data_IF_452313253480
#
_entry.id   IF_452313253480
#
_cell.length_a   1.000
_cell.length_b   1.000
_cell.length_c   1.000
_cell.angle_alpha   90.00
_cell.angle_beta   90.00
_cell.angle_gamma   90.00
#
_symmetry.space_group_name_H-M   'P 1'
#
loop_
_entity.id
_entity.type
_entity.pdbx_description
1 polymer ?
#
# COMPACT_ATOMS: atom_id res chain seq x y z
N UNK A 1 15.65 1.83 -5.33
CA UNK A 1 15.73 2.41 -6.41
C UNK A 1 14.98 2.20 -7.44
N UNK A 2 14.89 3.46 -8.41
CA UNK A 2 14.29 3.47 -9.56
C UNK A 2 14.90 4.18 -10.81
N UNK A 3 15.50 3.71 -11.86
CA UNK A 3 16.93 4.19 -11.98
C UNK A 3 16.64 4.46 -13.54
N UNK A 4 15.85 5.24 -14.49
CA UNK A 4 15.73 5.42 -15.55
C UNK A 4 14.51 4.72 -16.21
N UNK A 5 13.90 4.34 -15.15
CA UNK A 5 12.67 3.51 -15.69
C UNK A 5 11.68 4.11 -17.00
N UNK A 6 11.46 3.10 -17.88
CA UNK A 6 10.54 3.02 -18.33
C UNK A 6 9.46 2.09 -18.74
N UNK A 7 8.29 2.10 -19.23
CA UNK A 7 6.80 0.72 -18.51
C UNK A 7 6.52 0.90 -19.54
N UNK A 8 5.97 -0.34 -20.57
CA UNK A 8 4.76 -0.65 -20.87
C UNK A 8 4.63 -2.00 -21.00
N UNK A 9 3.35 -1.76 -20.94
CA UNK A 9 1.97 -3.37 -20.75
C UNK A 9 2.57 -4.14 -22.40
N UNK A 10 3.03 -3.34 -23.34
CA UNK A 10 2.69 -3.72 -24.52
C UNK A 10 4.55 -4.03 -25.05
N UNK A 11 5.43 -4.03 -23.83
CA UNK A 11 6.71 -4.38 -24.29
C UNK A 11 7.18 -3.15 -25.25
N UNK A 12 8.44 -3.49 -25.81
CA UNK A 12 9.19 -2.18 -26.38
C UNK A 12 8.20 -2.26 -27.74
N UNK A 13 8.54 -0.94 -27.62
CA UNK A 13 7.76 -0.04 -29.11
C UNK A 13 6.46 0.12 -28.28
N UNK A 14 5.67 0.04 -27.44
CA UNK A 14 4.27 0.08 -27.26
C UNK A 14 4.16 1.37 -26.08
N UNK A 15 2.92 1.83 -26.39
CA UNK A 15 2.49 3.24 -25.31
C UNK A 15 3.44 3.37 -23.73
N UNK A 16 4.14 4.08 -23.37
CA UNK A 16 5.02 3.81 -21.83
C UNK A 16 3.57 4.68 -20.72
N UNK A 17 3.71 3.78 -20.23
CA UNK A 17 3.11 3.62 -19.15
C UNK A 17 3.74 4.44 -17.83
N UNK A 18 4.64 4.20 -17.85
CA UNK A 18 5.92 4.73 -16.99
C UNK A 18 7.55 5.62 -17.94
N UNK A 19 7.48 6.86 -17.67
CA UNK A 19 8.24 7.32 -18.29
C UNK A 19 9.53 7.97 -17.97
N UNK A 20 10.81 7.94 -18.00
CA UNK A 20 12.60 7.95 -16.83
C UNK A 20 12.03 7.80 -15.48
N UNK A 21 11.33 7.14 -14.93
CA UNK A 21 11.42 7.18 -13.82
C UNK A 21 12.86 7.14 -12.59
N UNK A 22 12.45 8.15 -12.02
CA UNK A 22 13.99 8.08 -11.40
C UNK A 22 13.67 8.55 -9.64
N UNK A 23 13.83 7.04 -8.87
CA UNK A 23 13.15 7.89 -7.17
C UNK A 23 14.11 7.11 -6.80
N UNK A 24 13.95 7.14 -5.29
CA UNK A 24 14.97 7.32 -4.47
C UNK A 24 14.25 6.36 -3.30
N UNK A 25 13.54 5.59 -2.39
CA UNK A 25 13.36 5.10 -1.02
C UNK A 25 14.34 5.05 -0.10
N UNK A 26 14.49 5.60 1.04
CA UNK A 26 15.13 4.45 1.62
C UNK A 26 14.48 3.85 2.82
N UNK A 27 15.19 2.90 3.66
CA UNK A 27 14.68 1.55 4.31
C UNK A 27 13.82 2.11 5.61
N UNK A 28 13.16 1.80 5.93
CA UNK A 28 12.30 1.87 6.63
C UNK A 28 10.91 3.45 6.55
N UNK A 29 11.24 4.03 5.62
CA UNK A 29 10.56 5.47 5.28
C UNK A 29 9.10 5.05 4.98
N UNK A 30 8.25 5.62 5.30
CA UNK A 30 6.94 5.73 5.11
C UNK A 30 6.55 7.03 3.76
N UNK A 31 6.07 6.22 2.30
CA UNK A 31 6.15 6.99 1.01
C UNK A 31 4.86 6.88 0.67
N UNK A 32 4.21 8.03 0.61
CA UNK A 32 2.96 8.42 0.12
C UNK A 32 3.08 8.58 -1.54
N UNK A 33 1.78 7.82 -2.44
CA UNK A 33 2.16 8.29 -3.77
C UNK A 33 0.67 9.00 -3.97
N UNK A 34 0.50 10.15 -4.88
CA UNK A 34 -0.58 10.48 -5.14
C UNK A 34 -0.50 11.17 -6.80
N UNK A 35 -1.43 10.95 -7.46
CA UNK A 35 -2.04 11.51 -8.75
C UNK A 35 -3.28 11.35 -9.21
N UNK A 36 -3.57 11.56 -10.66
CA UNK A 36 -4.93 11.56 -11.02
C UNK A 36 -5.20 9.89 -11.74
N UNK A 37 -6.25 9.95 -11.90
CA UNK A 37 -6.86 8.95 -12.31
C UNK A 37 -6.12 8.15 -13.76
N UNK A 38 -5.52 7.07 -13.75
CA UNK A 38 -4.91 6.82 -14.53
C UNK A 38 -2.81 7.58 -14.89
N UNK A 39 -2.65 7.54 -13.91
CA UNK A 39 -0.91 8.07 -13.32
C UNK A 39 -0.16 7.42 -13.83
N UNK A 40 -0.41 5.63 -13.54
CA UNK A 40 0.29 5.06 -13.07
C UNK A 40 0.88 4.59 -11.76
N UNK A 41 0.22 5.19 -10.88
CA UNK A 41 0.83 4.54 -9.62
C UNK A 41 0.95 3.23 -8.91
N UNK A 42 -0.37 2.27 -9.43
CA UNK A 42 -0.43 1.15 -9.39
C UNK A 42 0.42 0.53 -10.29
N UNK A 43 0.83 0.81 -11.54
CA UNK A 43 1.99 0.36 -12.21
C UNK A 43 3.41 0.32 -11.69
N UNK A 44 3.84 1.65 -11.03
CA UNK A 44 5.02 1.68 -10.55
C UNK A 44 5.25 1.03 -9.28
N UNK A 45 4.50 0.28 -8.56
CA UNK A 45 4.57 -0.21 -6.82
C UNK A 45 4.55 -1.77 -7.65
N UNK A 46 3.84 -1.83 -8.87
CA UNK A 46 3.91 -3.66 -9.16
C UNK A 46 5.34 -3.95 -9.76
N UNK A 47 5.84 -3.03 -10.07
CA UNK A 47 7.40 -3.49 -10.35
C UNK A 47 8.58 -3.82 -9.35
N UNK A 48 8.10 -3.48 -8.11
CA UNK A 48 8.85 -3.84 -6.75
C UNK A 48 9.28 -5.18 -6.68
N UNK A 49 8.07 -6.30 -6.51
CA UNK A 49 7.95 -7.27 -6.03
C UNK A 49 8.18 -8.06 -7.67
N UNK A 50 8.32 -7.40 -8.65
CA UNK A 50 8.33 -8.01 -10.21
C UNK A 50 7.20 -8.73 -10.69
N UNK A 51 6.22 -7.68 -10.75
CA UNK A 51 4.84 -8.10 -11.24
C UNK A 51 5.42 -8.07 -12.81
N UNK A 52 5.68 -7.42 -13.36
CA UNK A 52 6.16 -7.30 -14.62
C UNK A 52 7.93 -6.64 -14.37
N UNK A 53 8.45 -7.16 -15.49
CA UNK A 53 9.88 -6.22 -16.36
C UNK A 53 9.90 -5.16 -16.79
N UNK A 54 11.00 -4.26 -16.40
CA UNK A 54 11.13 -2.80 -17.31
C UNK A 54 10.97 -2.79 -18.24
N UNK A 55 10.84 -1.87 -19.45
CA UNK A 55 11.04 -1.98 -20.60
C UNK A 55 12.64 -0.91 -20.72
N UNK A 56 12.82 -0.15 -19.74
CA UNK A 56 14.17 0.29 -19.71
C UNK A 56 14.43 0.40 -18.24
N UNK A 57 15.97 0.71 -18.26
CA UNK A 57 16.36 1.07 -17.24
C UNK A 57 15.90 -0.06 -15.73
N UNK A 58 16.10 -0.15 -15.14
CA UNK A 58 16.31 -0.61 -14.10
C UNK A 58 15.54 -0.75 -12.81
N UNK A 59 15.12 -1.40 -11.93
CA UNK A 59 14.91 -1.09 -10.29
C UNK A 59 15.30 -1.94 -9.30
N UNK A 60 15.68 -1.62 -8.34
CA UNK A 60 16.82 -2.07 -7.41
C UNK A 60 16.02 -2.23 -5.92
N UNK A 61 16.01 -3.48 -5.42
CA UNK A 61 15.27 -3.68 -3.91
C UNK A 61 17.08 -3.79 -2.83
N UNK A 62 17.22 -3.24 -2.01
CA UNK A 62 18.83 -3.42 -1.16
C UNK A 62 19.82 -3.19 -2.08
N UNK A 63 19.67 -2.48 -3.35
CA UNK A 63 20.77 -2.31 -4.15
C UNK A 63 21.22 -3.21 -5.27
N UNK A 64 20.40 -4.52 -5.27
CA UNK A 64 20.65 -5.41 -5.98
C UNK A 64 19.11 -5.28 -7.00
N UNK A 65 18.87 -5.18 -8.47
CA UNK A 65 18.29 -5.30 -9.68
C UNK A 65 17.31 -6.82 -9.34
N UNK A 66 16.11 -5.99 -9.23
CA UNK A 66 15.01 -6.92 -9.18
C UNK A 66 15.03 -8.41 -9.78
N UNK A 67 15.85 -8.26 -11.04
CA UNK A 67 15.28 -9.03 -12.07
C UNK A 67 16.76 -10.32 -11.73
N UNK A 68 17.29 -10.00 -10.65
CA UNK A 68 18.64 -11.12 -9.98
C UNK A 68 18.23 -11.19 -8.97
N UNK A 69 16.80 -11.35 -8.47
CA UNK A 69 16.95 -12.36 -7.56
C UNK A 69 15.88 -13.13 -8.05
N UNK A 70 15.77 -14.58 -6.58
CA UNK A 70 15.26 -15.39 -6.91
C UNK A 70 13.50 -14.66 -6.76
N UNK A 71 12.82 -15.05 -7.41
CA UNK A 71 11.73 -14.37 -7.49
C UNK A 71 10.58 -14.94 -6.45
N UNK A 72 10.48 -16.23 -5.71
CA UNK A 72 10.35 -16.29 -3.84
C UNK A 72 10.89 -15.25 -2.98
N UNK A 73 11.94 -15.28 -2.84
CA UNK A 73 12.79 -14.51 -2.06
C UNK A 73 12.33 -13.19 -2.22
N UNK A 74 12.61 -12.53 -3.17
CA UNK A 74 11.96 -10.77 -3.54
C UNK A 74 10.66 -11.07 -3.00
N UNK A 75 9.65 -11.63 -3.27
CA UNK A 75 8.57 -11.48 -3.40
C UNK A 75 7.70 -12.05 -1.40
N UNK A 76 8.70 -12.54 -1.08
CA UNK A 76 8.40 -12.90 0.45
C UNK A 76 8.75 -11.60 1.37
N UNK A 77 9.92 -10.93 0.95
CA UNK A 77 10.44 -9.50 1.51
C UNK A 77 9.18 -7.94 1.17
N UNK A 78 8.74 -8.84 0.26
CA UNK A 78 7.47 -7.62 -0.20
C UNK A 78 6.29 -8.16 -0.19
N UNK A 79 4.92 -7.52 0.57
CA UNK A 79 3.74 -7.39 0.71
C UNK A 79 3.15 -6.71 0.38
N UNK A 80 2.00 -6.91 -0.40
CA UNK A 80 0.96 -6.15 -1.25
C UNK A 80 -0.47 -6.21 -0.67
N UNK A 81 -0.88 -5.19 -0.73
CA UNK A 81 -2.70 -5.11 -0.18
C UNK A 81 -3.76 -4.29 -1.53
N UNK A 82 -3.91 -5.26 -2.08
CA UNK A 82 -4.72 -4.65 -3.64
C UNK A 82 -5.76 -3.48 -3.29
N UNK A 83 -6.15 -2.79 -4.17
CA UNK A 83 -7.18 -2.20 -4.13
C UNK A 83 -8.66 -2.68 -3.93
N UNK A 84 -8.97 -4.10 -4.79
CA UNK A 84 -9.84 -5.15 -4.79
C UNK A 84 -9.20 -6.06 -3.68
N UNK A 85 -9.62 -6.22 -2.58
CA UNK A 85 -9.46 -6.94 -1.41
C UNK A 85 -10.31 -8.22 -1.73
N UNK A 86 -9.33 -9.54 -1.32
CA UNK A 86 -10.53 -10.82 -1.81
C UNK A 86 -9.68 -11.63 -0.44
N UNK A 87 -11.19 -12.14 0.28
CA UNK A 87 -11.28 -13.30 1.29
C UNK A 87 -11.27 -14.39 0.64
N UNK A 88 -11.10 -15.24 1.52
CA UNK A 88 -11.36 -16.63 0.99
C UNK A 88 -12.02 -17.50 2.03
N UNK A 89 -13.01 -18.57 1.47
CA UNK A 89 -13.78 -19.31 2.36
C UNK A 89 -13.11 -19.83 3.17
N UNK A 90 -13.57 -19.70 4.87
CA UNK A 90 -12.79 -20.54 5.85
C UNK A 90 -13.22 -19.58 7.24
N UNK A 91 -12.40 -19.63 8.09
CA UNK A 91 -11.96 -18.75 9.01
C UNK A 91 -11.49 -17.60 9.26
N UNK A 92 -11.71 -16.54 9.84
CA UNK A 92 -11.01 -15.45 9.88
C UNK A 92 -9.20 -15.40 9.80
N UNK A 93 -9.19 -16.71 11.06
CA UNK A 93 -7.60 -17.24 11.29
C UNK A 93 -6.93 -18.17 9.94
N UNK A 94 -8.00 -18.38 9.37
CA UNK A 94 -7.52 -19.01 7.80
C UNK A 94 -6.95 -18.35 7.33
N UNK A 95 -7.88 -17.32 6.92
CA UNK A 95 -7.64 -16.01 6.25
C UNK A 95 -6.36 -15.17 6.73
N UNK A 96 -6.53 -14.98 7.73
CA UNK A 96 -5.22 -13.85 8.12
C UNK A 96 -3.44 -14.96 7.25
N UNK A 97 -3.56 -16.30 8.49
CA UNK A 97 -2.65 -17.33 8.12
C UNK A 97 -1.90 -17.68 6.26
N UNK A 98 -3.09 -17.50 5.60
CA UNK A 98 -2.44 -16.82 4.26
C UNK A 98 -0.95 -16.33 4.05
N UNK A 99 -0.74 -15.49 5.26
CA UNK A 99 0.74 -14.90 5.59
C UNK A 99 1.36 -15.63 5.88
N UNK A 100 1.06 -16.27 7.05
CA UNK A 100 1.88 -17.06 7.41
C UNK A 100 1.34 -18.37 7.70
N UNK A 101 1.43 -19.41 7.35
CA UNK A 101 0.37 -20.54 8.05
C UNK A 101 0.99 -21.18 9.05
N UNK A 102 2.21 -21.29 9.98
CA UNK A 102 2.59 -21.60 10.87
C UNK A 102 2.37 -20.52 12.18
N UNK A 103 2.11 -19.22 11.83
CA UNK A 103 1.81 -17.93 13.00
C UNK A 103 0.85 -18.75 13.67
N UNK A 104 1.22 -18.59 15.03
CA UNK A 104 0.61 -18.75 16.40
C UNK A 104 -0.43 -17.64 16.11
N UNK A 105 -1.54 -17.92 17.34
CA UNK A 105 -2.77 -16.94 17.49
C UNK A 105 -2.25 -16.25 17.94
N UNK A 106 -1.32 -15.84 18.63
CA UNK A 106 -0.97 -14.41 19.63
C UNK A 106 -0.41 -13.73 18.32
N UNK A 107 0.34 -14.20 17.29
CA UNK A 107 0.75 -13.71 16.48
C UNK A 107 -0.27 -13.20 15.22
N UNK A 108 -0.92 -14.31 15.10
CA UNK A 108 -2.39 -13.42 14.33
C UNK A 108 -3.15 -12.27 15.22
N UNK A 109 -3.70 -12.29 16.28
CA UNK A 109 -4.16 -11.34 16.90
C UNK A 109 -3.25 -9.96 17.00
N UNK A 110 -2.24 -10.03 17.19
CA UNK A 110 -1.27 -9.47 16.99
C UNK A 110 -1.51 -8.53 16.41
N UNK A 111 -1.36 -8.82 14.94
CA UNK A 111 -1.46 -8.50 13.33
C UNK A 111 -2.76 -7.17 13.23
N UNK A 112 -3.96 -8.29 13.35
CA UNK A 112 -5.16 -7.73 13.70
C UNK A 112 -5.37 -6.66 14.42
N UNK A 113 -4.68 -6.51 15.42
CA UNK A 113 -4.61 -4.90 16.29
C UNK A 113 -4.14 -4.11 15.86
N UNK A 114 -2.70 -4.46 15.06
CA UNK A 114 -1.95 -3.41 14.48
C UNK A 114 -3.09 -2.80 12.88
N UNK A 115 -3.84 -3.63 12.32
CA UNK A 115 -5.18 -3.14 11.53
C UNK A 115 -6.02 -2.43 11.58
N UNK A 116 -5.99 -3.04 13.24
CA UNK A 116 -7.54 -1.97 14.02
C UNK A 116 -8.73 -3.49 13.23
N UNK A 117 -8.10 -4.29 13.35
CA UNK A 117 -9.06 -6.00 12.92
C UNK A 117 -9.83 -6.17 14.38
N UNK A 118 -8.85 -6.32 15.37
CA UNK A 118 -9.17 -7.26 16.94
C UNK A 118 -10.70 -7.08 17.28
N UNK A 119 -10.69 -5.54 17.21
CA UNK A 119 -11.96 -5.13 17.72
C UNK A 119 -13.28 -5.79 17.56
N UNK A 120 -13.06 -5.53 15.95
CA UNK A 120 -14.64 -6.07 15.49
C UNK A 120 -14.93 -7.51 15.47
N UNK A 121 -13.49 -8.22 15.02
CA UNK A 121 -13.21 -9.42 14.72
C UNK A 121 -13.87 -10.11 16.45
N UNK A 122 -13.55 -9.49 17.66
CA UNK A 122 -13.92 -9.95 19.03
C UNK A 122 -15.37 -9.84 19.58
N UNK A 123 -15.96 -8.74 18.58
CA UNK A 123 -17.55 -8.47 18.46
C UNK A 123 -18.41 -9.59 17.53
N UNK A 124 -17.61 -10.30 16.82
CA UNK A 124 -18.11 -11.72 16.25
C UNK A 124 -18.96 -12.69 17.09
N UNK A 125 -19.54 -13.50 17.14
CA UNK A 125 -20.15 -14.49 18.24
C UNK A 125 -18.99 -15.63 18.04
N UNK A 126 -18.29 -16.01 17.11
CA UNK A 126 -17.82 -17.18 16.67
C UNK A 126 -16.12 -16.52 17.04
N UNK A 127 -15.87 -15.04 16.96
CA UNK A 127 -14.53 -14.49 17.27
C UNK A 127 -13.48 -14.65 16.12
N UNK A 128 -12.34 -15.23 15.84
CA UNK A 128 -11.71 -15.39 14.82
C UNK A 128 -11.99 -16.60 14.33
N UNK A 129 -12.57 -17.63 14.79
CA UNK A 129 -13.41 -18.55 14.42
C UNK A 129 -14.60 -18.31 13.19
N UNK A 130 -14.90 -17.23 13.34
CA UNK A 130 -15.76 -16.87 12.45
C UNK A 130 -15.80 -17.36 10.78
N UNK A 131 -16.59 -17.89 10.03
CA UNK A 131 -16.36 -18.13 8.66
C UNK A 131 -16.82 -16.96 7.81
N UNK A 132 -15.69 -16.60 6.45
CA UNK A 132 -16.07 -16.04 5.95
C UNK A 132 -16.34 -16.92 4.90
N UNK A 133 -17.49 -16.38 3.99
CA UNK A 133 -18.11 -16.75 2.97
C UNK A 133 -16.79 -16.25 1.21
N UNK A 134 -17.11 -17.16 0.63
CA UNK A 134 -16.02 -16.55 -0.98
C UNK A 134 -16.39 -15.38 -0.58
N UNK A 135 -15.04 -14.56 -1.40
CA UNK A 135 -15.16 -12.73 -1.91
C UNK A 135 -15.25 -12.00 -0.40
N UNK A 136 -15.48 -12.69 0.87
CA UNK A 136 -16.16 -11.80 2.10
C UNK A 136 -17.18 -11.38 2.30
N UNK A 137 -18.01 -11.76 1.15
CA UNK A 137 -19.56 -10.89 1.13
C UNK A 137 -20.51 -10.64 2.72
N UNK A 138 -19.69 -11.69 3.52
CA UNK A 138 -20.94 -10.95 5.24
C UNK A 138 -19.61 -10.00 6.01
N UNK A 139 -18.49 -9.62 5.14
CA UNK A 139 -18.02 -8.59 6.02
C UNK A 139 -17.87 -7.47 5.34
N UNK A 140 -17.99 -6.31 5.77
CA UNK A 140 -18.10 -4.93 5.61
C UNK A 140 -16.70 -4.35 4.27
N UNK A 141 -16.47 -3.88 3.53
CA UNK A 141 -15.50 -3.52 2.51
C UNK A 141 -14.28 -2.83 3.69
N UNK A 142 -14.19 -2.25 4.86
CA UNK A 142 -13.57 -1.51 5.78
C UNK A 142 -12.85 -2.99 6.78
N UNK A 143 -13.86 -3.73 7.20
CA UNK A 143 -13.49 -4.89 7.76
C UNK A 143 -12.40 -5.66 6.53
N UNK A 144 -13.27 -6.05 5.97
CA UNK A 144 -12.57 -7.08 4.28
C UNK A 144 -10.71 -6.26 4.34
N UNK A 145 -10.69 -4.83 3.98
CA UNK A 145 -9.47 -3.94 3.69
C UNK A 145 -8.82 -4.31 5.14
N UNK A 146 -8.62 -4.13 6.35
CA UNK A 146 -8.48 -4.49 8.07
C UNK A 146 -8.04 -5.61 7.79
N UNK A 147 -8.79 -6.75 7.48
CA UNK A 147 -7.88 -8.25 7.46
C UNK A 147 -7.13 -8.46 6.19
N UNK A 148 -7.25 -7.98 5.14
CA UNK A 148 -6.31 -7.77 3.98
C UNK A 148 -4.73 -7.37 4.52
N UNK A 149 -4.92 -5.87 5.29
CA UNK A 149 -3.46 -5.32 6.00
C UNK A 149 -3.37 -6.46 6.67
N UNK A 150 -3.79 -7.24 7.61
CA UNK A 150 -3.18 -8.15 8.86
C UNK A 150 -2.80 -9.30 8.61
N UNK A 151 -3.21 -9.70 7.20
CA UNK A 151 -2.78 -10.74 6.30
C UNK A 151 -1.44 -10.39 5.75
N UNK A 152 -1.50 -9.36 5.34
CA UNK A 152 -0.17 -8.71 4.40
C UNK A 152 1.36 -8.39 5.67
N UNK A 153 1.03 -8.20 7.13
CA UNK A 153 1.82 -8.01 8.18
C UNK A 153 2.24 -9.06 8.83
N UNK A 154 1.13 -10.06 8.69
CA UNK A 154 1.88 -11.26 9.19
C UNK A 154 3.01 -11.97 8.59
N UNK A 155 3.02 -11.76 7.24
CA UNK A 155 4.31 -12.16 6.33
C UNK A 155 5.35 -11.58 6.85
N UNK A 156 5.52 -10.39 7.93
CA UNK A 156 6.22 -9.84 8.20
C UNK A 156 7.60 -8.81 7.17
N UNK A 157 7.16 -8.61 6.23
CA UNK A 157 7.62 -8.24 5.05
C UNK A 157 8.61 -6.99 5.49
N UNK A 158 9.62 -6.87 4.49
CA UNK A 158 10.37 -5.75 4.75
C UNK A 158 10.00 -3.85 3.95
N UNK A 159 8.93 -4.84 2.76
CA UNK A 159 8.23 -3.62 2.29
C UNK A 159 6.60 -3.80 1.99
N UNK A 160 5.84 -2.66 2.82
CA UNK A 160 4.82 -3.14 2.71
C UNK A 160 3.97 -2.18 1.89
N UNK A 161 3.19 -2.83 0.99
CA UNK A 161 2.73 -1.94 -0.66
C UNK A 161 1.11 -1.83 -0.31
N UNK A 162 0.29 -0.81 -0.04
CA UNK A 162 -0.91 -0.18 0.40
C UNK A 162 -1.30 0.34 -0.72
N UNK A 163 -1.99 -0.47 -1.86
CA UNK A 163 -2.48 -0.06 -3.35
C UNK A 163 -3.95 0.67 -2.68
N UNK A 164 -4.49 1.87 -2.35
CA UNK A 164 -5.47 2.21 -2.07
C UNK A 164 -6.54 1.41 -1.27
N UNK A 165 -5.70 0.74 -0.63
CA UNK A 165 -6.70 -0.21 0.43
C UNK A 165 -6.98 -0.26 1.60
N UNK A 166 -7.13 1.49 1.84
CA UNK A 166 -8.00 2.06 3.07
C UNK A 166 -9.03 2.74 2.72
N UNK A 167 -9.51 2.86 0.67
CA UNK A 167 -10.64 3.48 0.43
C UNK A 167 -11.71 3.47 1.21
N UNK A 168 -12.31 2.30 1.68
CA UNK A 168 -13.07 2.04 2.55
C UNK A 168 -13.05 1.89 4.16
N UNK A 169 -12.02 2.29 4.54
CA UNK A 169 -11.59 2.66 6.07
C UNK A 169 -12.05 4.12 6.03
N UNK A 170 -13.09 4.24 7.66
CA UNK A 170 -13.06 5.58 7.90
C UNK A 170 -11.74 6.70 8.32
N UNK A 171 -11.51 7.77 8.25
CA UNK A 171 -10.04 8.98 8.73
C UNK A 171 -10.09 8.06 9.76
N UNK A 172 -10.56 7.82 10.93
CA UNK A 172 -10.15 7.89 12.24
C UNK A 172 -9.59 6.65 12.37
N UNK A 173 -10.20 5.23 11.98
CA UNK A 173 -9.16 4.18 11.73
C UNK A 173 -8.00 4.18 10.82
N UNK A 174 -7.62 4.72 10.10
CA UNK A 174 -6.62 4.87 9.02
C UNK A 174 -5.69 5.89 9.74
N UNK A 175 -5.68 6.44 10.46
CA UNK A 175 -4.91 7.83 11.22
C UNK A 175 -4.42 6.76 12.47
N UNK A 176 -5.22 5.87 12.47
CA UNK A 176 -5.10 5.07 13.71
C UNK A 176 -3.78 3.56 12.86
N UNK A 177 -4.26 3.01 11.88
CA UNK A 177 -3.65 2.39 11.22
C UNK A 177 -2.21 2.57 10.99
N UNK A 178 -1.79 4.05 10.40
CA UNK A 178 -0.91 4.51 10.21
C UNK A 178 0.05 4.90 11.57
N UNK A 179 -0.86 4.76 12.56
CA UNK A 179 -0.10 5.39 13.97
C UNK A 179 0.68 3.90 14.35
N UNK A 180 -0.12 3.03 13.95
CA UNK A 180 0.46 1.38 14.58
C UNK A 180 2.19 0.93 13.88
N UNK A 181 1.68 1.63 12.39
CA UNK A 181 2.82 1.40 11.25
C UNK A 181 4.31 2.14 12.26
N UNK A 182 4.09 3.34 12.63
CA UNK A 182 5.19 3.81 12.87
C UNK A 182 5.40 3.44 14.45
N UNK A 183 4.73 3.16 15.13
CA UNK A 183 5.47 2.91 16.30
C UNK A 183 5.51 1.28 16.06
N UNK A 184 5.21 0.36 15.49
CA UNK A 184 5.20 -0.75 15.43
C UNK A 184 6.10 -2.01 14.68
N UNK A 185 6.17 -1.06 13.36
CA UNK A 185 6.50 -1.47 12.00
C UNK A 185 7.90 -0.14 11.74
N UNK A 186 8.97 0.27 12.47
CA UNK A 186 9.13 1.35 11.80
C UNK A 186 10.39 1.33 11.12
N UNK A 187 11.01 -0.05 11.14
CA UNK A 187 11.53 -0.78 9.87
C UNK A 187 11.45 -1.38 9.04
N UNK A 188 9.85 -1.56 8.49
CA UNK A 188 9.39 -1.76 7.07
C UNK A 188 9.08 -0.58 6.56
N UNK A 189 9.17 -0.03 5.36
CA UNK A 189 9.44 0.46 4.14
C UNK A 189 7.75 0.38 3.89
N UNK A 190 7.47 1.51 4.02
CA UNK A 190 6.29 1.44 3.64
C UNK A 190 5.35 2.23 2.56
N UNK A 191 4.80 2.22 1.58
CA UNK A 191 4.15 2.50 0.56
C UNK A 191 2.66 2.50 0.23
N UNK A 192 2.35 3.96 0.32
CA UNK A 192 0.91 4.18 0.75
C UNK A 192 0.23 4.73 -0.86
N UNK A 193 -0.73 4.53 -1.67
CA UNK A 193 -1.47 4.94 -2.56
C UNK A 193 -2.14 5.35 -1.98
N UNK A 194 -2.69 6.59 -1.91
CA UNK A 194 -3.76 7.12 -1.53
C UNK A 194 -4.44 8.46 -2.50
N UNK A 195 -5.95 8.14 -2.14
CA UNK A 195 -6.64 9.17 -3.05
C UNK A 195 -6.89 10.29 -2.23
N UNK A 196 -7.15 9.90 -0.61
CA UNK A 196 -7.17 11.55 0.37
C UNK A 196 -5.89 11.37 0.69
N UNK A 197 -5.48 12.68 0.68
CA UNK A 197 -4.22 13.27 1.29
C UNK A 197 -3.90 13.03 2.18
N UNK A 198 -4.59 13.19 3.28
CA UNK A 198 -4.77 13.14 5.03
C UNK A 198 -4.19 11.47 5.10
N UNK A 199 -4.53 10.75 4.32
CA UNK A 199 -3.88 9.32 4.38
C UNK A 199 -1.73 9.45 4.01
N UNK A 200 -1.46 10.31 3.69
CA UNK A 200 -0.07 10.59 2.88
C UNK A 200 0.72 11.96 3.48
N UNK A 201 -0.35 12.65 4.22
CA UNK A 201 0.42 14.49 4.76
C UNK A 201 1.27 14.04 5.61
N UNK A 202 1.21 12.75 6.00
CA UNK A 202 2.53 12.76 7.44
C UNK A 202 3.82 11.54 6.80
N UNK A 203 4.10 11.69 5.77
CA UNK A 203 4.62 10.36 5.37
C UNK A 203 5.94 11.35 5.10
N UNK A 204 7.00 10.52 5.35
CA UNK A 204 8.59 11.01 5.04
C UNK A 204 9.19 11.74 3.95
N UNK A 205 7.86 10.82 2.80
CA UNK A 205 8.03 11.37 1.90
C UNK A 205 7.02 11.26 0.42
N UNK A 206 6.28 12.36 -0.26
CA UNK A 206 5.15 12.14 -0.71
C UNK A 206 5.69 12.11 -2.15
N UNK A 207 5.77 11.05 -3.68
CA UNK A 207 5.70 11.24 -4.64
C UNK A 207 4.25 11.79 -5.68
N UNK A 208 4.18 12.90 -6.25
CA UNK A 208 3.22 12.84 -7.22
C UNK A 208 3.63 12.44 -8.68
N UNK A 209 2.71 11.42 -8.94
CA UNK A 209 3.00 11.31 -10.47
C UNK A 209 1.10 11.50 -11.18
N UNK A 210 2.67 12.16 -12.25
CA UNK A 210 1.32 12.78 -13.70
C UNK A 210 1.65 12.04 -15.05
N UNK A 211 1.15 11.32 -15.72
CA UNK A 211 1.20 10.98 -17.11
C UNK A 211 1.91 9.97 -16.70
N UNK A 212 2.13 8.83 -16.15
CA UNK A 212 3.75 7.95 -15.88
C UNK A 212 4.95 8.92 -15.67
N UNK A 213 4.74 10.14 -15.16
CA UNK A 213 5.95 10.88 -14.93
C UNK A 213 6.05 11.27 -13.05
N UNK A 214 7.55 11.46 -12.72
CA UNK A 214 7.28 12.24 -11.09
C UNK A 214 7.02 13.43 -11.19
N UNK A 215 6.38 14.36 -11.02
CA UNK A 215 6.20 15.62 -11.23
C UNK A 215 6.32 16.21 -9.76
N UNK A 216 6.63 15.40 -8.86
CA UNK A 216 7.24 16.23 -7.90
C UNK A 216 7.93 15.24 -6.88
N UNK A 217 8.63 14.99 -6.04
CA UNK A 217 9.03 14.39 -4.80
C UNK A 217 9.19 15.48 -3.64
N UNK A 218 8.71 15.29 -2.30
CA UNK A 218 9.15 15.85 -1.33
C UNK A 218 8.03 15.68 0.02
N UNK A 219 8.18 16.23 1.29
CA UNK A 219 7.22 16.37 1.78
C UNK A 219 5.98 17.22 1.85
N UNK A 220 4.97 16.83 2.54
CA UNK A 220 3.58 17.89 2.68
C UNK A 220 3.68 19.04 2.26
N UNK A 221 4.47 19.40 3.09
CA UNK A 221 4.86 20.91 3.63
C UNK A 221 5.55 21.64 2.10
N UNK A 222 6.74 20.92 1.79
CA UNK A 222 7.29 21.38 0.96
C UNK A 222 6.85 21.22 -0.84
N UNK A 223 5.67 19.92 -0.61
CA UNK A 223 5.20 20.44 -2.08
C UNK A 223 3.83 21.08 -1.95
N UNK A 224 3.26 21.33 -1.09
CA UNK A 224 2.15 22.63 -1.11
C UNK A 224 2.64 23.98 -1.30
N UNK A 225 4.27 24.11 -1.21
CA UNK A 225 5.38 25.44 -1.87
C UNK A 225 5.62 25.28 -3.18
N UNK A 226 5.46 24.28 -3.61
CA UNK A 226 6.77 24.27 -5.32
C UNK A 226 6.01 23.22 -6.04
N UNK A 227 4.48 22.49 -5.73
CA UNK A 227 3.91 21.56 -6.67
C UNK A 227 2.09 21.89 -7.02
N UNK A 228 1.73 22.36 -7.93
CA UNK A 228 0.42 22.67 -8.20
C UNK A 228 -0.26 21.64 -7.81
N UNK A 229 -0.13 20.54 -8.62
CA UNK A 229 -0.74 19.55 -8.96
C UNK A 229 -1.45 19.08 -7.41
N UNK A 230 0.05 18.76 -6.54
CA UNK A 230 -0.30 18.12 -5.20
C UNK A 230 -1.31 19.26 -3.95
N UNK A 231 -1.27 21.06 -4.63
CA UNK A 231 -1.40 22.21 -3.47
C UNK A 231 -2.85 22.01 -4.28
N UNK A 232 -3.49 21.74 -5.45
CA UNK A 232 -4.72 21.47 -6.29
C UNK A 232 -5.32 20.37 -5.37
N UNK A 233 -5.24 19.02 -5.64
CA UNK A 233 -5.60 18.13 -4.26
C UNK A 233 -5.81 18.31 -3.40
N UNK A 234 -4.53 18.56 -2.27
CA UNK A 234 -4.51 19.54 -1.09
C UNK A 234 -6.49 19.93 -0.57
N UNK A 235 -6.39 21.65 -1.78
CA UNK A 235 -6.86 22.85 -1.43
C UNK A 235 -8.32 22.12 -1.65
N UNK A 236 -8.76 20.78 -2.91
CA UNK A 236 -10.05 20.59 -3.29
C UNK A 236 -10.71 19.36 -1.42
N UNK A 237 -9.95 18.80 -0.85
CA UNK A 237 -10.03 18.17 -0.31
C UNK A 237 -10.35 18.54 1.12
N UNK A 238 -9.61 19.72 1.79
CA UNK A 238 -9.41 20.78 2.71
C UNK A 238 -10.51 21.37 2.41
N UNK A 239 -10.96 21.90 1.44
CA UNK A 239 -12.56 23.18 1.09
C UNK A 239 -13.79 22.08 1.09
N UNK A 240 -13.87 20.37 0.56
CA UNK A 240 -14.62 20.13 0.50
C UNK A 240 -15.15 19.00 1.70
N UNK A 241 -14.21 19.31 2.58
CA UNK A 241 -14.30 18.86 4.14
C UNK A 241 -15.27 19.98 5.43
N UNK A 242 -15.49 21.22 4.82
CA UNK A 242 -15.94 21.64 5.44
C UNK A 242 -17.56 22.12 5.46
N UNK A 243 -18.40 21.23 4.54
CA UNK A 243 -19.83 21.28 4.49
C UNK A 243 -20.39 20.01 5.19
N UNK A 244 -19.69 19.58 5.83
CA UNK A 244 -20.55 18.82 6.45
C UNK A 244 -20.62 18.44 8.43
N UNK A 245 -20.77 19.68 8.88
CA UNK A 245 -20.84 20.03 9.90
C UNK A 245 -22.56 20.47 10.25
#
# INVERSE_FOLDING_TARGET
DFNHVDFSYAGEGGNLSLKDVNLHIKSGQTVGIIGGTGSAKSTLVQLIPRLYDVTKGNVQVGGVDVRNYNLEVLRDQVSMVLQKNVLFSGSIYDNIRWGDEHASEEEVRRVCKLAQADGFVSEFPDGYDTMIVQGGNNVSGGQKQRLCIARALLKKPKILILDDSTSAVDTRTDALIRKAFREEIPNTTKIIIAQRVSSIEDADQIIVLDDGKIAGVGTSEQLLKTNDIYREVYESQVKGGGDDE
#
